data_IF_699151261855
#
_entry.id   IF_699151261855
#
_cell.length_a   1.000
_cell.length_b   1.000
_cell.length_c   1.000
_cell.angle_alpha   90.00
_cell.angle_beta   90.00
_cell.angle_gamma   90.00
#
_symmetry.space_group_name_H-M   'P 1'
#
loop_
_entity.id
_entity.type
_entity.pdbx_description
1 polymer ?
#
# COMPACT_ATOMS: atom_id res chain seq x y z
N UNK A 1 -28.75 -33.83 12.09
CA UNK A 1 -29.82 -33.04 11.48
C UNK A 1 -29.93 -32.29 12.66
N UNK A 2 -28.94 -30.84 12.21
CA UNK A 2 -29.13 -29.58 13.02
C UNK A 2 -29.02 -28.25 12.23
N UNK A 3 -30.59 -27.74 12.28
CA UNK A 3 -30.34 -26.76 11.83
C UNK A 3 -29.64 -25.49 11.98
N UNK A 4 -28.80 -25.07 11.27
CA UNK A 4 -27.69 -23.43 11.16
C UNK A 4 -29.08 -22.97 10.90
N UNK A 5 -29.94 -22.54 12.30
CA UNK A 5 -30.19 -20.84 12.33
C UNK A 5 -29.33 -19.80 11.48
N UNK A 6 -29.57 -19.19 10.54
CA UNK A 6 -29.58 -18.14 10.05
C UNK A 6 -30.22 -16.98 10.88
N UNK A 7 -29.54 -16.44 11.77
CA UNK A 7 -29.90 -15.19 12.43
C UNK A 7 -29.95 -13.90 11.53
N UNK A 8 -31.25 -13.52 11.36
CA UNK A 8 -31.56 -12.16 10.31
C UNK A 8 -31.73 -11.47 11.37
N UNK A 9 -30.71 -10.74 11.61
CA UNK A 9 -30.88 -9.36 12.58
C UNK A 9 -31.22 -8.08 11.56
N UNK A 10 -32.74 -8.11 11.81
CA UNK A 10 -33.50 -6.77 11.32
C UNK A 10 -33.27 -5.76 12.45
N UNK A 11 -32.32 -4.45 12.33
CA UNK A 11 -32.10 -3.23 12.52
C UNK A 11 -33.28 -2.52 12.52
N UNK A 12 -34.43 -2.79 13.71
CA UNK A 12 -35.45 -1.45 13.54
C UNK A 12 -34.78 -0.23 13.70
N UNK A 13 -34.80 0.82 13.00
CA UNK A 13 -34.40 1.81 13.78
C UNK A 13 -35.64 2.98 13.78
N UNK A 14 -36.11 3.67 14.91
CA UNK A 14 -37.29 4.27 15.02
C UNK A 14 -36.74 5.77 14.41
N UNK A 15 -37.98 6.41 13.14
CA UNK A 15 -38.38 7.90 13.15
C UNK A 15 -37.24 8.84 12.67
N UNK A 16 -36.98 8.41 11.31
CA UNK A 16 -35.76 8.82 10.21
C UNK A 16 -36.09 8.59 9.09
N UNK A 17 -35.94 9.21 7.89
CA UNK A 17 -36.06 8.78 6.36
C UNK A 17 -35.33 7.76 6.22
N UNK A 18 -36.69 6.38 5.49
CA UNK A 18 -36.36 5.00 5.50
C UNK A 18 -35.27 5.09 4.62
N UNK A 19 -34.24 4.47 4.45
CA UNK A 19 -33.56 4.06 4.07
C UNK A 19 -33.96 2.95 2.79
N UNK A 20 -34.25 3.39 1.83
CA UNK A 20 -34.39 1.83 0.98
C UNK A 20 -33.94 0.32 0.78
N UNK A 21 -32.87 0.40 0.98
CA UNK A 21 -31.52 -0.54 1.48
C UNK A 21 -32.53 -1.46 3.11
N UNK A 22 -33.06 -2.83 2.79
CA UNK A 22 -33.65 -2.98 3.95
C UNK A 22 -32.76 -3.96 4.75
N UNK A 23 -31.57 -4.35 3.45
CA UNK A 23 -30.48 -5.68 4.14
C UNK A 23 -29.32 -5.18 3.78
N UNK A 24 -27.85 -4.94 4.22
CA UNK A 24 -26.47 -5.11 3.86
C UNK A 24 -25.72 -6.07 4.18
N UNK A 25 -25.04 -7.20 3.57
CA UNK A 25 -24.41 -8.13 4.15
C UNK A 25 -23.32 -7.33 5.24
N UNK A 26 -23.06 -8.42 6.13
CA UNK A 26 -21.59 -7.97 7.06
C UNK A 26 -20.07 -8.61 5.87
N UNK A 27 -19.72 -7.43 6.14
CA UNK A 27 -18.13 -6.81 5.51
C UNK A 27 -17.11 -8.44 6.29
N UNK A 28 -16.44 -9.02 5.48
CA UNK A 28 -15.52 -10.29 6.00
C UNK A 28 -13.96 -9.94 5.82
N UNK A 29 -13.35 -9.81 6.72
CA UNK A 29 -11.80 -9.66 6.73
C UNK A 29 -10.95 -9.37 5.55
N UNK A 30 -10.07 -8.17 5.24
CA UNK A 30 -9.52 -7.96 4.34
C UNK A 30 -10.07 -7.82 2.93
N UNK A 31 -11.66 -8.18 2.68
CA UNK A 31 -12.61 -8.28 1.77
C UNK A 31 -12.51 -6.36 1.22
N UNK A 32 -12.20 -6.41 -0.38
CA UNK A 32 -12.74 -5.27 -0.89
C UNK A 32 -14.17 -4.85 -0.96
N UNK A 33 -13.85 -3.83 -0.91
CA UNK A 33 -15.36 -3.22 -1.24
C UNK A 33 -16.24 -3.46 -2.31
N UNK A 34 -16.10 -3.52 -3.07
CA UNK A 34 -16.17 -4.45 -4.48
C UNK A 34 -16.83 -5.39 -4.20
N UNK A 35 -16.12 -6.23 -3.81
CA UNK A 35 -16.74 -7.62 -2.61
C UNK A 35 -17.69 -7.40 -2.37
N UNK A 36 -17.92 -6.62 -1.41
CA UNK A 36 -19.10 -6.43 -0.08
C UNK A 36 -20.54 -5.85 -0.85
N UNK A 37 -19.86 -4.80 -2.32
CA UNK A 37 -21.51 -4.24 -3.10
C UNK A 37 -21.56 -5.60 -4.03
N UNK A 38 -20.99 -6.67 -4.29
CA UNK A 38 -20.98 -7.59 -5.29
C UNK A 38 -21.67 -8.94 -4.53
N UNK A 39 -21.99 -8.86 -3.34
CA UNK A 39 -22.19 -9.71 -2.50
C UNK A 39 -23.99 -9.24 -1.95
N UNK A 40 -23.94 -7.92 -1.71
CA UNK A 40 -25.27 -7.49 -1.85
C UNK A 40 -26.05 -7.54 -2.68
N UNK A 41 -25.57 -7.21 -3.89
CA UNK A 41 -26.15 -7.54 -5.79
C UNK A 41 -26.73 -8.84 -5.72
N UNK A 42 -25.84 -9.56 -5.06
CA UNK A 42 -26.51 -11.17 -5.21
C UNK A 42 -27.59 -11.11 -4.46
N UNK A 43 -27.63 -10.82 -3.07
CA UNK A 43 -28.45 -11.14 -1.83
C UNK A 43 -29.48 -10.18 -1.71
N UNK A 44 -29.68 -9.65 -2.96
CA UNK A 44 -30.80 -8.41 -3.20
C UNK A 44 -31.67 -8.92 -4.11
N UNK A 45 -31.80 -10.08 -4.96
CA UNK A 45 -32.35 -10.88 -5.21
C UNK A 45 -32.77 -9.94 -6.89
N UNK A 46 -32.22 -8.92 -7.56
CA UNK A 46 -32.19 -8.43 -8.12
C UNK A 46 -31.53 -9.28 -9.77
N UNK A 47 -32.19 -9.44 -10.84
CA UNK A 47 -31.34 -10.04 -12.20
C UNK A 47 -30.86 -9.25 -13.17
N UNK A 48 -31.10 -7.59 -12.59
CA UNK A 48 -30.19 -6.35 -13.43
C UNK A 48 -29.81 -5.60 -12.67
N UNK A 49 -28.25 -5.28 -13.59
CA UNK A 49 -26.98 -5.07 -12.75
C UNK A 49 -28.07 -2.96 -12.47
N UNK A 50 -29.10 -2.64 -13.69
CA UNK A 50 -29.48 -1.98 -13.50
C UNK A 50 -30.23 -1.58 -11.72
N UNK A 51 -31.31 -1.87 -11.57
CA UNK A 51 -31.58 -2.13 -10.32
C UNK A 51 -30.50 -2.43 -9.05
N UNK A 52 -29.38 -3.00 -9.19
CA UNK A 52 -28.58 -2.64 -7.85
C UNK A 52 -27.49 -1.71 -8.12
N UNK A 53 -27.88 -1.15 -9.47
CA UNK A 53 -26.98 0.52 -9.47
C UNK A 53 -27.90 1.59 -8.77
N UNK A 54 -29.33 1.25 -9.14
CA UNK A 54 -30.23 2.48 -8.34
C UNK A 54 -30.20 2.43 -6.81
N UNK A 55 -29.99 1.27 -6.36
CA UNK A 55 -29.86 1.61 -5.17
C UNK A 55 -28.40 1.90 -4.28
N UNK A 56 -27.46 1.54 -5.15
CA UNK A 56 -25.93 1.19 -4.79
C UNK A 56 -25.18 2.60 -4.97
N UNK A 57 -25.55 3.57 -6.42
CA UNK A 57 -24.71 4.20 -6.95
C UNK A 57 -25.79 5.39 -6.99
N UNK A 58 -25.18 6.56 -7.36
CA UNK A 58 -25.93 7.70 -7.89
C UNK A 58 -26.25 7.64 -8.98
N UNK A 59 -25.46 6.72 -9.68
CA UNK A 59 -26.41 6.70 -10.96
C UNK A 59 -26.84 5.42 -11.65
N UNK A 60 -27.49 4.66 -12.00
CA UNK A 60 -27.81 3.13 -12.81
C UNK A 60 -26.66 3.01 -13.57
N UNK A 61 -26.17 3.80 -14.41
CA UNK A 61 -25.07 3.53 -15.06
C UNK A 61 -23.51 3.63 -14.40
N UNK A 62 -23.35 4.04 -13.13
CA UNK A 62 -22.02 3.79 -12.60
C UNK A 62 -21.46 2.63 -12.68
N UNK A 63 -19.95 2.92 -13.08
CA UNK A 63 -19.04 2.10 -12.87
C UNK A 63 -18.33 1.44 -11.73
N UNK A 64 -18.73 0.38 -10.79
CA UNK A 64 -18.26 0.30 -9.68
C UNK A 64 -16.70 0.06 -9.60
N UNK A 65 -15.56 0.47 -9.39
CA UNK A 65 -14.37 0.75 -8.91
C UNK A 65 -13.69 -0.54 -8.29
N UNK A 66 -13.02 -1.63 -8.76
CA UNK A 66 -12.46 -2.92 -8.19
C UNK A 66 -11.85 -2.60 -6.75
N UNK A 67 -10.86 -1.29 -6.82
CA UNK A 67 -10.03 -1.31 -5.54
C UNK A 67 -10.46 0.09 -4.87
N UNK A 68 -11.47 0.92 -4.97
CA UNK A 68 -11.86 1.91 -4.22
C UNK A 68 -13.78 2.34 -4.68
N UNK A 69 -14.07 2.70 -3.47
CA UNK A 69 -15.47 3.32 -3.17
C UNK A 69 -15.84 4.49 -3.85
N UNK A 70 -16.45 5.06 -4.56
CA UNK A 70 -16.73 5.92 -5.29
C UNK A 70 -18.76 6.07 -5.63
N UNK A 71 -19.22 7.19 -5.52
CA UNK A 71 -20.20 7.61 -6.41
C UNK A 71 -21.91 7.05 -5.07
N UNK A 72 -21.44 6.14 -4.17
CA UNK A 72 -22.09 5.57 -3.42
C UNK A 72 -23.84 6.76 -3.44
N UNK A 73 -24.77 6.03 -3.46
CA UNK A 73 -26.20 6.47 -2.90
C UNK A 73 -26.32 7.08 -1.63
N UNK A 74 -27.20 8.16 -1.22
CA UNK A 74 -27.13 8.33 0.21
C UNK A 74 -27.72 7.07 0.54
N UNK A 75 -28.52 6.15 0.62
CA UNK A 75 -29.06 5.27 1.18
C UNK A 75 -27.97 4.08 1.39
N UNK A 76 -27.01 3.85 0.10
CA UNK A 76 -25.66 3.06 0.41
C UNK A 76 -24.64 3.69 1.49
N UNK A 77 -24.63 4.94 1.19
CA UNK A 77 -23.72 5.52 2.06
C UNK A 77 -24.15 5.14 3.91
N UNK A 78 -25.29 5.45 3.82
CA UNK A 78 -26.19 5.38 5.45
C UNK A 78 -25.57 4.18 5.93
N UNK A 79 -26.53 3.17 5.44
CA UNK A 79 -26.37 2.10 5.53
C UNK A 79 -24.51 1.10 5.91
N UNK A 80 -23.54 1.46 4.94
CA UNK A 80 -22.91 1.34 5.21
C UNK A 80 -22.00 1.72 6.35
N UNK A 81 -21.84 3.23 6.37
CA UNK A 81 -21.41 4.00 7.71
C UNK A 81 -22.20 3.27 8.81
N UNK A 82 -23.45 3.05 8.91
CA UNK A 82 -24.06 2.03 10.35
C UNK A 82 -23.15 0.95 10.28
N UNK A 83 -23.06 0.35 9.55
CA UNK A 83 -21.92 -0.79 10.02
C UNK A 83 -20.50 -0.63 10.62
N UNK A 84 -20.33 0.50 9.92
CA UNK A 84 -18.52 1.03 10.06
C UNK A 84 -18.51 2.33 9.81
N UNK A 85 -17.46 2.87 10.30
CA UNK A 85 -17.42 4.36 9.98
C UNK A 85 -16.41 4.29 8.42
N UNK A 86 -16.96 5.22 8.27
CA UNK A 86 -16.52 5.62 6.36
C UNK A 86 -15.09 5.89 6.04
N UNK A 87 -14.36 6.15 7.15
CA UNK A 87 -12.79 5.92 6.99
C UNK A 87 -12.44 4.85 7.13
N UNK A 88 -12.99 3.66 8.38
CA UNK A 88 -12.50 2.19 8.06
C UNK A 88 -12.90 1.61 7.05
N UNK A 89 -13.62 1.79 6.11
CA UNK A 89 -14.25 1.38 4.89
C UNK A 89 -12.76 1.71 3.97
N UNK A 90 -12.52 3.08 3.87
CA UNK A 90 -11.56 3.34 2.96
C UNK A 90 -9.93 2.72 3.51
N UNK A 91 -9.57 2.35 4.45
CA UNK A 91 -8.58 2.02 5.40
C UNK A 91 -8.52 1.07 5.23
N UNK A 92 -9.50 -0.15 5.54
CA UNK A 92 -9.54 -1.51 6.10
C UNK A 92 -10.29 -2.63 4.78
N UNK A 93 -11.29 -1.70 3.77
CA UNK A 93 -11.47 -2.45 2.53
C UNK A 93 -11.39 -1.67 0.93
N UNK A 94 -10.40 -0.91 1.25
CA UNK A 94 -9.82 -0.28 -0.12
C UNK A 94 -8.55 -0.63 -0.37
N UNK A 95 -7.87 -0.11 -1.63
CA UNK A 95 -6.34 -0.07 -1.98
C UNK A 95 -5.52 0.94 -1.30
N UNK A 96 -6.22 2.10 -0.89
CA UNK A 96 -5.88 3.05 -0.55
C UNK A 96 -4.36 3.06 0.47
N UNK A 97 -4.32 2.33 1.51
CA UNK A 97 -3.38 2.23 2.50
C UNK A 97 -2.16 2.21 1.26
N UNK A 98 -2.07 0.40 0.43
CA UNK A 98 -1.49 0.84 -0.77
C UNK A 98 -0.54 1.62 -1.42
N UNK A 99 -1.51 2.60 -1.62
CA UNK A 99 -1.00 3.45 -2.54
C UNK A 99 -0.58 5.44 -1.63
N UNK A 100 -1.00 5.30 -1.00
CA UNK A 100 -1.17 6.08 -0.13
C UNK A 100 0.11 6.01 1.06
N UNK A 101 0.84 4.68 1.31
CA UNK A 101 1.51 5.24 2.25
C UNK A 101 2.51 5.92 2.25
N UNK A 102 3.26 5.87 1.47
CA UNK A 102 4.92 6.84 1.10
C UNK A 102 4.88 7.98 0.10
N UNK A 103 3.68 8.37 0.38
CA UNK A 103 3.22 9.88 -0.52
C UNK A 103 3.48 10.89 0.70
N UNK A 104 3.78 12.06 0.42
CA UNK A 104 3.85 13.39 0.82
C UNK A 104 2.85 13.37 1.92
N UNK A 105 2.84 13.57 2.90
CA UNK A 105 1.95 14.11 4.07
C UNK A 105 0.73 15.13 3.45
N UNK A 106 0.87 16.01 2.77
CA UNK A 106 -0.14 17.16 2.48
C UNK A 106 -0.70 16.15 0.97
N UNK A 107 -0.01 15.48 -0.05
CA UNK A 107 -1.00 14.33 -0.91
C UNK A 107 -1.71 13.32 -0.58
N UNK A 108 -1.10 12.51 0.85
CA UNK A 108 -1.78 11.62 1.43
C UNK A 108 -3.14 12.03 1.86
N UNK A 109 -3.19 13.28 2.87
CA UNK A 109 -4.07 13.84 3.51
C UNK A 109 -5.41 14.46 2.40
N UNK A 110 -5.08 14.88 1.27
CA UNK A 110 -5.71 15.56 0.09
C UNK A 110 -6.37 14.23 -0.76
N UNK A 111 -5.41 12.93 -0.88
CA UNK A 111 -6.16 11.58 -1.34
C UNK A 111 -7.62 11.28 -0.12
N UNK A 112 -7.00 11.00 0.76
CA UNK A 112 -7.76 10.79 1.81
C UNK A 112 -9.00 11.33 2.01
N UNK A 113 -9.37 12.82 2.07
CA UNK A 113 -10.40 13.92 1.80
C UNK A 113 -11.04 14.02 0.75
N UNK A 114 -10.28 13.35 -0.42
CA UNK A 114 -10.69 13.78 -1.56
C UNK A 114 -11.75 11.74 -2.06
N UNK A 115 -11.39 10.88 -0.95
CA UNK A 115 -12.21 9.60 -0.56
C UNK A 115 -13.40 9.74 -0.07
N UNK A 116 -12.38 10.39 1.21
CA UNK A 116 -14.11 10.86 1.92
C UNK A 116 -15.60 11.15 1.38
N UNK A 117 -15.05 11.90 0.24
CA UNK A 117 -15.98 12.44 0.19
C UNK A 117 -16.42 12.13 -2.00
N UNK A 118 -16.07 10.86 -2.14
CA UNK A 118 -16.25 9.99 -2.71
C UNK A 118 -16.12 10.71 -4.49
N UNK A 119 -14.65 11.44 -4.32
CA UNK A 119 -14.38 11.83 -5.31
C UNK A 119 -13.43 11.92 -6.27
N UNK A 120 -13.61 11.78 -7.86
CA UNK A 120 -13.00 10.47 -8.83
C UNK A 120 -11.24 11.19 -8.52
N UNK A 121 -10.89 12.70 -8.46
CA UNK A 121 -9.93 13.30 -8.61
C UNK A 121 -8.80 12.57 -7.70
N UNK A 122 -8.98 11.43 -6.74
CA UNK A 122 -8.18 11.00 -6.06
C UNK A 122 -7.10 10.39 -6.75
N UNK A 123 -7.81 9.57 -8.15
CA UNK A 123 -6.39 8.75 -8.99
C UNK A 123 -5.57 9.73 -9.45
N UNK A 124 -5.79 10.73 -9.75
CA UNK A 124 -3.95 11.62 -10.08
C UNK A 124 -3.54 11.87 -8.24
N UNK A 125 -3.96 12.03 -7.38
CA UNK A 125 -3.16 12.68 -6.50
C UNK A 125 -3.20 11.23 -6.11
N UNK A 126 -3.09 9.97 -5.62
CA UNK A 126 -2.60 8.28 -5.59
C UNK A 126 -1.71 8.05 -6.73
N UNK A 127 -1.55 8.68 -8.25
CA UNK A 127 -0.57 8.42 -8.79
C UNK A 127 -1.28 7.24 -9.65
N UNK A 128 -2.32 6.86 -9.52
CA UNK A 128 -2.77 5.44 -9.87
C UNK A 128 -2.58 5.92 -11.56
N UNK A 129 -1.82 5.01 -12.30
CA UNK A 129 -1.92 5.17 -13.64
C UNK A 129 -2.68 4.11 -14.14
N UNK A 130 -3.06 5.12 -14.96
CA UNK A 130 -4.09 4.09 -16.43
C UNK A 130 -3.04 3.64 -17.30
N UNK A 131 -1.69 3.42 -17.10
CA UNK A 131 -1.44 2.65 -17.86
C UNK A 131 -1.35 0.94 -17.91
N UNK A 132 -2.32 0.35 -19.00
CA UNK A 132 -2.91 -0.50 -19.27
C UNK A 132 -1.70 -1.79 -19.09
N UNK A 133 -0.34 -1.42 -19.17
CA UNK A 133 0.77 -2.66 -19.12
C UNK A 133 1.31 -2.74 -17.44
N UNK A 134 1.03 -1.96 -16.46
CA UNK A 134 1.97 -1.77 -15.72
C UNK A 134 0.97 -2.40 -14.40
N UNK A 135 -0.96 -2.21 -14.77
CA UNK A 135 -1.74 -2.47 -13.74
C UNK A 135 -2.35 -3.50 -14.31
N UNK A 136 -2.21 -4.76 -13.49
CA UNK A 136 -3.33 -6.23 -13.53
C UNK A 136 -4.63 -5.63 -13.83
N UNK A 137 -5.31 -6.25 -15.12
CA UNK A 137 -6.56 -5.76 -15.25
C UNK A 137 -7.65 -6.67 -14.69
N UNK A 138 -7.07 -7.10 -14.24
CA UNK A 138 -8.29 -8.42 -13.41
C UNK A 138 -8.12 -8.92 -12.07
N UNK A 139 -9.61 -8.81 -11.24
CA UNK A 139 -8.77 -9.37 -10.04
C UNK A 139 -8.58 -10.73 -9.86
N UNK A 140 -7.79 -11.30 -8.75
CA UNK A 140 -7.19 -12.50 -8.43
C UNK A 140 -7.60 -12.65 -7.42
N UNK A 141 -7.40 -14.30 -7.21
CA UNK A 141 -7.66 -14.94 -6.08
C UNK A 141 -6.79 -16.32 -5.93
N UNK A 142 -7.09 -16.40 -5.03
CA UNK A 142 -6.13 -17.61 -4.17
C UNK A 142 -6.97 -19.08 -4.33
N UNK A 143 -6.99 -20.19 -4.76
CA UNK A 143 -7.98 -21.19 -4.54
C UNK A 143 -7.74 -21.76 -3.21
N UNK A 144 -6.77 -21.67 -1.87
CA UNK A 144 -6.40 -22.15 -0.76
C UNK A 144 -7.76 -20.80 0.33
N UNK A 145 -7.41 -19.60 -0.24
CA UNK A 145 -8.36 -19.06 0.77
C UNK A 145 -9.61 -18.75 0.57
N UNK A 146 -10.34 -18.99 -1.42
CA UNK A 146 -11.41 -19.59 -1.62
C UNK A 146 -12.23 -20.74 -1.22
N UNK A 147 -10.90 -22.08 -1.09
CA UNK A 147 -11.73 -22.76 -0.09
C UNK A 147 -11.72 -22.79 1.67
N UNK A 148 -10.85 -21.78 2.32
CA UNK A 148 -10.99 -21.80 3.56
C UNK A 148 -12.27 -20.51 4.24
N UNK A 149 -12.90 -19.48 3.26
CA UNK A 149 -13.71 -18.72 2.80
C UNK A 149 -14.83 -19.59 2.83
N UNK A 150 -15.64 -20.36 1.92
CA UNK A 150 -16.47 -20.97 1.78
C UNK A 150 -16.36 -21.95 3.01
N UNK A 151 -15.94 -22.59 3.93
CA UNK A 151 -15.61 -23.12 4.92
C UNK A 151 -15.84 -22.12 5.71
N UNK A 152 -15.71 -21.52 6.34
CA UNK A 152 -15.97 -19.86 7.02
C UNK A 152 -17.13 -19.55 7.52
N UNK A 153 -17.52 -18.96 6.05
CA UNK A 153 -18.74 -18.34 5.74
C UNK A 153 -19.73 -18.35 4.43
N UNK A 154 -19.40 -19.66 4.13
CA UNK A 154 -20.45 -20.20 3.46
C UNK A 154 -20.07 -19.35 1.69
N UNK A 155 -18.65 -18.65 1.27
CA UNK A 155 -18.86 -18.11 0.05
C UNK A 155 -17.64 -17.57 -0.45
N UNK A 156 -17.09 -17.64 -1.07
CA UNK A 156 -15.86 -17.21 -1.46
C UNK A 156 -15.96 -15.69 -1.35
N UNK A 157 -14.98 -14.45 -1.37
CA UNK A 157 -14.83 -13.10 -1.72
C UNK A 157 -13.36 -12.88 -2.32
N UNK A 158 -13.54 -11.18 -2.44
CA UNK A 158 -12.41 -10.69 -3.41
C UNK A 158 -11.65 -10.41 -2.40
N UNK A 159 -10.16 -10.82 -1.93
CA UNK A 159 -8.92 -10.12 -0.83
C UNK A 159 -8.70 -8.95 -1.34
N UNK A 160 -8.27 -7.90 -0.71
CA UNK A 160 -7.45 -6.98 -0.87
C UNK A 160 -6.07 -6.83 -1.15
N UNK A 161 -5.41 -8.59 -0.60
CA UNK A 161 -4.02 -8.57 -0.57
C UNK A 161 -4.07 -9.65 -1.54
N UNK A 162 -4.36 -9.72 -2.08
CA UNK A 162 -4.64 -10.54 -3.52
C UNK A 162 -4.68 -9.63 -5.20
N UNK A 163 -4.71 -8.13 -4.44
CA UNK A 163 -4.49 -7.09 -5.71
C UNK A 163 -3.47 -6.42 -5.32
N UNK A 164 -2.30 -6.60 -4.67
CA UNK A 164 -1.00 -6.14 -4.40
C UNK A 164 -0.11 -6.08 -5.97
N UNK A 165 0.06 -5.30 -6.32
CA UNK A 165 0.77 -4.95 -7.45
C UNK A 165 1.70 -5.66 -7.35
N UNK A 166 2.75 -6.49 -8.37
CA UNK A 166 3.40 -7.24 -8.81
C UNK A 166 3.90 -8.53 -8.07
N UNK A 167 2.82 -8.42 -6.87
CA UNK A 167 2.50 -10.18 -6.48
C UNK A 167 2.39 -11.17 -6.55
N UNK A 168 2.69 -11.99 -7.41
CA UNK A 168 2.07 -13.06 -8.20
C UNK A 168 1.85 -14.66 -7.55
N UNK A 169 1.89 -14.45 -6.47
CA UNK A 169 1.55 -15.78 -4.74
C UNK A 169 0.85 -14.63 -4.04
N UNK A 170 0.01 -16.11 -3.42
CA UNK A 170 -0.50 -15.75 -2.06
C UNK A 170 0.19 -15.40 -1.07
N UNK A 171 0.00 -14.49 0.19
CA UNK A 171 0.90 -13.92 1.16
C UNK A 171 0.86 -14.95 1.99
N UNK A 172 -0.13 -15.51 2.30
CA UNK A 172 -1.33 -16.70 3.48
C UNK A 172 -0.17 -17.83 2.77
N UNK A 173 -0.68 -18.29 1.74
CA UNK A 173 -0.65 -19.59 1.47
C UNK A 173 0.58 -19.93 0.20
N UNK A 174 1.37 -18.83 -0.17
CA UNK A 174 2.57 -19.30 -0.48
C UNK A 174 2.06 -20.21 -2.20
N UNK A 175 0.96 -19.75 -2.78
CA UNK A 175 0.60 -20.54 -3.79
C UNK A 175 0.49 -19.43 -4.60
N UNK A 176 0.60 -19.71 -6.10
CA UNK A 176 0.68 -18.63 -7.14
C UNK A 176 -0.94 -18.53 -6.97
N UNK A 177 -1.28 -16.68 -7.27
CA UNK A 177 -2.64 -16.26 -7.78
C UNK A 177 -2.67 -16.56 -9.08
N UNK A 178 -4.21 -16.69 -9.16
CA UNK A 178 -5.05 -17.15 -10.26
C UNK A 178 -6.24 -15.39 -10.91
N UNK A 179 -6.00 -15.37 -12.08
CA UNK A 179 -6.84 -14.06 -12.94
C UNK A 179 -8.34 -14.99 -12.93
N UNK A 180 -9.16 -13.77 -12.84
CA UNK A 180 -10.64 -13.86 -12.69
C UNK A 180 -11.10 -13.58 -14.11
N UNK A 181 -12.14 -13.93 -14.45
CA UNK A 181 -12.73 -12.87 -15.61
C UNK A 181 -12.97 -11.30 -15.59
N UNK A 182 -13.07 -10.80 -14.06
CA UNK A 182 -13.21 -9.29 -13.69
C UNK A 182 -12.17 -8.73 -14.16
N UNK A 183 -12.56 -7.61 -14.69
CA UNK A 183 -11.50 -6.84 -15.79
C UNK A 183 -11.79 -5.36 -15.22
N UNK A 184 -11.23 -4.53 -14.72
CA UNK A 184 -11.22 -3.14 -14.72
C UNK A 184 -10.92 -2.38 -15.72
N UNK A 185 -10.41 -3.02 -16.97
CA UNK A 185 -10.64 -2.53 -18.28
C UNK A 185 -11.38 -3.28 -19.52
N UNK A 186 -12.34 -3.75 -19.02
CA UNK A 186 -13.49 -4.44 -19.89
C UNK A 186 -14.06 -3.08 -20.32
N UNK A 187 -14.75 -3.06 -21.05
CA UNK A 187 -16.02 -2.30 -22.48
C UNK A 187 -17.10 -2.99 -21.71
N UNK A 188 -17.28 -3.61 -21.44
CA UNK A 188 -18.29 -4.83 -21.44
C UNK A 188 -19.32 -3.83 -20.28
N UNK A 189 -20.83 -4.09 -20.30
CA UNK A 189 -21.40 -3.42 -19.33
C UNK A 189 -21.08 -3.52 -17.93
N UNK A 190 -21.75 -2.46 -17.31
CA UNK A 190 -21.23 -2.45 -15.54
C UNK A 190 -21.63 -3.21 -15.03
N UNK A 191 -20.67 -3.87 -13.99
CA UNK A 191 -21.74 -5.62 -13.13
C UNK A 191 -20.66 -5.34 -12.32
N UNK A 192 -21.53 -6.22 -11.07
CA UNK A 192 -21.05 -6.50 -9.87
C UNK A 192 -20.77 -8.17 -9.81
N UNK A 193 -19.48 -8.47 -9.83
CA UNK A 193 -19.36 -10.06 -10.33
C UNK A 193 -18.93 -10.45 -8.73
N UNK A 194 -19.72 -11.09 -8.20
CA UNK A 194 -19.51 -11.83 -6.64
C UNK A 194 -18.51 -13.20 -6.77
N UNK A 195 -17.72 -13.08 -6.34
CA UNK A 195 -16.50 -14.20 -6.21
C UNK A 195 -16.99 -15.85 -6.04
N UNK A 196 -17.77 -16.15 -4.98
CA UNK A 196 -18.48 -17.58 -5.37
C UNK A 196 -18.76 -17.52 -6.92
N UNK A 197 -19.47 -17.34 -7.49
CA UNK A 197 -19.80 -17.34 -8.80
C UNK A 197 -18.71 -17.19 -10.06
N UNK A 198 -17.71 -16.86 -9.87
CA UNK A 198 -16.45 -16.53 -10.66
C UNK A 198 -15.31 -17.45 -10.12
N UNK A 199 -14.99 -17.96 -8.93
CA UNK A 199 -14.14 -18.90 -8.56
C UNK A 199 -14.64 -20.19 -8.58
N UNK A 200 -14.04 -21.82 -9.91
CA UNK A 200 -14.19 -22.87 -9.60
C UNK A 200 -14.09 -23.39 -8.03
N UNK A 201 -15.30 -24.66 -8.02
CA UNK A 201 -15.10 -24.85 -6.69
C UNK A 201 -13.98 -25.64 -6.51
N UNK A 202 -13.45 -26.51 -7.41
CA UNK A 202 -11.95 -27.28 -7.10
C UNK A 202 -10.67 -26.97 -8.21
N UNK A 203 -10.00 -26.53 -7.56
CA UNK A 203 -8.50 -26.19 -8.29
C UNK A 203 -7.36 -26.58 -7.34
N UNK A 204 -6.50 -26.26 -7.99
CA UNK A 204 -5.21 -27.35 -7.45
C UNK A 204 -4.60 -26.24 -7.28
N UNK A 205 -3.83 -26.09 -6.40
CA UNK A 205 -2.95 -24.70 -5.90
C UNK A 205 -1.48 -25.56 -6.47
N UNK A 206 -0.49 -24.18 -7.52
CA UNK A 206 0.46 -24.33 -7.54
C UNK A 206 1.22 -23.32 -6.70
N UNK A 207 2.35 -24.28 -6.10
CA UNK A 207 3.33 -23.16 -4.98
C UNK A 207 4.22 -22.96 -5.91
N UNK A 208 4.90 -21.96 -4.91
CA UNK A 208 5.98 -21.11 -5.90
C UNK A 208 7.28 -21.62 -4.90
N UNK A 209 7.92 -21.86 -5.85
CA UNK A 209 9.93 -22.67 -5.08
C UNK A 209 10.47 -21.76 -4.86
N UNK A 210 10.32 -20.33 -5.35
CA UNK A 210 11.20 -19.20 -4.86
C UNK A 210 11.00 -18.92 -3.71
N UNK A 211 11.87 -18.91 -2.56
CA UNK A 211 11.98 -18.27 -1.07
C UNK A 211 11.85 -16.99 -1.64
N UNK A 212 13.08 -16.11 -2.15
CA UNK A 212 12.75 -15.18 -2.11
C UNK A 212 11.30 -14.23 -2.73
N UNK A 213 10.59 -14.75 -3.47
CA UNK A 213 9.54 -14.21 -4.08
C UNK A 213 8.49 -14.72 -2.77
N UNK A 214 8.68 -15.31 -1.96
CA UNK A 214 7.32 -15.61 -0.75
C UNK A 214 8.16 -14.87 0.01
N UNK A 215 9.32 -14.43 0.70
CA UNK A 215 9.75 -13.40 1.41
C UNK A 215 8.93 -12.14 0.92
N UNK A 216 9.46 -11.72 -0.24
CA UNK A 216 8.91 -10.64 -0.93
C UNK A 216 7.49 -10.31 -0.36
N UNK A 217 6.57 -11.09 -1.33
CA UNK A 217 5.41 -11.30 -0.37
C UNK A 217 4.64 -11.11 0.81
N UNK A 218 5.15 -11.84 1.47
CA UNK A 218 4.84 -11.36 2.96
C UNK A 218 5.68 -10.37 3.30
N UNK A 219 6.46 -9.77 3.24
CA UNK A 219 6.63 -8.25 3.35
C UNK A 219 6.25 -7.32 3.40
N UNK A 220 5.51 -7.37 1.31
CA UNK A 220 4.60 -6.31 0.84
C UNK A 220 3.33 -6.55 1.79
N UNK A 221 2.96 -7.75 1.86
CA UNK A 221 1.83 -7.77 2.63
C UNK A 221 1.21 -7.14 3.73
N UNK A 222 2.47 -7.31 4.89
CA UNK A 222 2.64 -7.39 5.97
C UNK A 222 2.85 -5.46 6.11
N UNK A 223 3.71 -5.07 5.10
CA UNK A 223 3.66 -3.54 5.02
C UNK A 223 1.96 -3.41 4.64
N UNK A 224 1.37 -3.58 3.82
CA UNK A 224 -0.09 -2.99 3.35
C UNK A 224 -0.75 -3.25 4.55
N UNK A 225 -0.68 -4.61 5.31
CA UNK A 225 -1.76 -5.14 6.74
C UNK A 225 -1.71 -4.00 7.38
N UNK A 226 -0.71 -3.23 7.88
CA UNK A 226 -0.46 -2.29 8.60
C UNK A 226 -0.87 -1.21 8.89
N UNK A 227 -1.57 -0.63 10.05
CA UNK A 227 -2.21 0.58 10.14
C UNK A 227 -1.31 1.87 9.36
N UNK A 228 -1.71 2.87 8.88
CA UNK A 228 -1.60 3.87 7.98
C UNK A 228 -1.86 5.18 8.66
N UNK A 229 -1.11 5.99 9.34
CA UNK A 229 -1.17 7.44 10.07
C UNK A 229 -1.22 8.25 8.88
N UNK A 230 -2.36 8.76 8.24
CA UNK A 230 -2.29 10.22 7.16
C UNK A 230 -1.77 11.27 8.09
N UNK A 231 -1.23 11.21 9.23
CA UNK A 231 -0.35 12.56 10.10
C UNK A 231 1.21 12.26 10.03
N UNK A 232 1.53 11.58 9.72
CA UNK A 232 3.16 11.27 9.45
C UNK A 232 4.15 11.73 8.42
N UNK A 233 4.72 13.16 9.35
CA UNK A 233 5.36 13.92 7.91
C UNK A 233 6.08 13.69 7.70
N UNK A 234 6.96 12.32 7.75
CA UNK A 234 8.71 11.65 7.74
C UNK A 234 8.68 11.25 6.28
N UNK A 235 9.15 12.14 5.36
CA UNK A 235 8.92 11.49 4.01
C UNK A 235 9.82 10.26 4.24
N UNK A 236 9.57 9.19 2.75
CA UNK A 236 10.31 8.20 2.17
C UNK A 236 11.41 8.06 2.04
N UNK A 237 11.85 9.36 0.90
CA UNK A 237 13.21 9.48 0.49
C UNK A 237 14.34 9.97 2.17
N UNK A 238 13.59 10.86 3.13
CA UNK A 238 14.65 11.17 4.49
C UNK A 238 14.59 9.88 5.25
N UNK A 239 13.98 9.10 4.88
CA UNK A 239 13.98 7.81 5.58
C UNK A 239 14.59 6.78 4.91
N UNK A 240 14.94 5.95 4.19
CA UNK A 240 15.55 5.77 3.16
C UNK A 240 16.89 5.93 3.04
N UNK A 241 17.01 7.57 2.80
CA UNK A 241 19.04 7.83 3.40
C UNK A 241 18.96 7.98 5.04
N UNK A 242 18.39 7.69 5.73
CA UNK A 242 19.04 7.85 7.13
C UNK A 242 18.92 6.02 7.17
N UNK A 243 18.60 4.97 6.33
CA UNK A 243 18.83 3.40 6.28
C UNK A 243 20.12 3.34 6.11
N UNK A 244 20.48 4.19 4.68
CA UNK A 244 22.17 4.05 4.45
C UNK A 244 22.85 4.57 4.99
N UNK A 245 23.17 4.90 6.39
CA UNK A 245 23.80 5.59 7.20
C UNK A 245 24.76 4.72 7.41
N UNK A 246 26.03 4.73 8.20
CA UNK A 246 27.10 4.03 8.06
C UNK A 246 27.12 2.49 7.16
N UNK A 247 26.54 2.43 6.28
CA UNK A 247 26.95 1.11 5.19
C UNK A 247 27.46 2.02 4.05
N UNK A 248 28.09 1.41 3.21
CA UNK A 248 28.83 1.22 2.17
C UNK A 248 28.32 1.94 0.85
N UNK A 249 26.85 2.01 0.63
CA UNK A 249 26.01 2.89 0.35
C UNK A 249 26.47 4.80 0.46
N UNK A 250 26.58 4.98 1.58
CA UNK A 250 26.63 6.57 1.61
C UNK A 250 27.69 6.87 1.89
N UNK A 251 28.36 7.86 1.91
CA UNK A 251 30.25 8.52 2.34
C UNK A 251 30.18 8.55 3.58
N UNK A 252 31.37 8.28 4.30
CA UNK A 252 31.15 8.77 5.13
C UNK A 252 30.63 10.25 6.24
N UNK A 253 30.79 11.11 5.60
CA UNK A 253 29.79 12.16 5.68
C UNK A 253 28.38 12.14 5.87
N UNK A 254 27.67 11.17 5.51
CA UNK A 254 26.59 11.14 5.64
C UNK A 254 25.92 11.60 4.06
N UNK A 255 26.50 12.21 3.34
CA UNK A 255 25.93 13.17 2.30
C UNK A 255 25.87 12.76 0.71
N UNK A 256 26.87 12.34 0.59
CA UNK A 256 26.65 11.06 -1.28
C UNK A 256 26.62 9.43 -1.23
N UNK A 257 25.51 9.56 -1.94
CA UNK A 257 24.78 8.00 -2.45
C UNK A 257 25.63 7.57 -3.19
N UNK A 258 26.40 6.76 -3.24
CA UNK A 258 26.46 5.68 -3.81
C UNK A 258 25.51 4.55 -4.97
N UNK A 259 24.60 5.17 -5.45
CA UNK A 259 24.01 4.99 -5.91
C UNK A 259 24.33 3.14 -6.95
N UNK A 260 25.48 3.71 -7.97
CA UNK A 260 25.59 2.67 -8.52
C UNK A 260 25.87 1.30 -8.04
N UNK A 261 26.79 1.60 -6.86
CA UNK A 261 27.25 0.17 -6.18
C UNK A 261 25.64 -0.23 -5.29
N UNK A 262 25.20 0.76 -4.89
CA UNK A 262 23.72 0.07 -4.39
C UNK A 262 22.99 -0.69 -5.95
N UNK A 263 22.60 0.04 -6.54
CA UNK A 263 21.54 -0.63 -7.76
C UNK A 263 22.11 -1.93 -8.42
N UNK A 264 23.76 -2.07 -8.54
CA UNK A 264 24.16 -3.40 -8.49
C UNK A 264 23.96 -4.57 -7.65
N UNK A 265 24.74 -4.26 -6.15
CA UNK A 265 24.30 -5.32 -4.98
C UNK A 265 22.44 -5.56 -5.03
N UNK A 266 21.72 -4.71 -5.31
CA UNK A 266 20.17 -4.60 -5.17
C UNK A 266 19.86 -5.88 -6.29
N UNK A 267 20.46 -5.39 -7.78
CA UNK A 267 19.54 -6.37 -8.54
C UNK A 267 20.63 -7.49 -8.36
N UNK A 268 21.59 -7.64 -7.82
CA UNK A 268 22.35 -9.24 -7.85
C UNK A 268 21.35 -9.98 -6.49
N UNK A 269 21.20 -9.54 -5.48
CA UNK A 269 20.11 -9.25 -4.77
C UNK A 269 18.94 -10.37 -5.35
N UNK A 270 18.03 -9.53 -6.36
CA UNK A 270 16.72 -10.18 -6.56
C UNK A 270 16.92 -10.48 -8.35
N UNK A 271 18.14 -11.05 -7.89
CA UNK A 271 18.28 -11.62 -9.70
C UNK A 271 17.05 -12.97 -10.16
N UNK A 272 16.58 -13.64 -9.13
CA UNK A 272 15.55 -14.85 -9.11
C UNK A 272 14.25 -13.96 -9.36
N UNK A 273 14.08 -12.95 -8.82
CA UNK A 273 12.40 -12.45 -8.56
C UNK A 273 12.41 -12.42 -10.31
N UNK A 274 11.01 -13.35 -10.50
CA UNK A 274 10.36 -12.85 -11.84
C UNK A 274 9.98 -11.44 -12.30
N UNK A 275 10.06 -10.22 -12.00
CA UNK A 275 9.76 -9.00 -11.62
C UNK A 275 10.56 -8.21 -11.26
N UNK A 276 11.52 -7.57 -11.64
CA UNK A 276 12.74 -7.10 -11.14
C UNK A 276 12.14 -5.50 -11.84
N UNK A 277 12.00 -4.50 -10.86
CA UNK A 277 11.52 -3.19 -10.98
C UNK A 277 12.17 -2.36 -11.30
N UNK A 278 13.88 -2.76 -10.13
CA UNK A 278 14.93 -1.14 -10.28
C UNK A 278 16.32 -1.68 -11.15
N UNK A 279 15.96 -1.69 -12.31
CA UNK A 279 17.07 -1.84 -13.25
C UNK A 279 18.44 -1.13 -12.95
N UNK A 280 17.67 -0.20 -13.10
CA UNK A 280 18.38 1.52 -12.62
C UNK A 280 18.76 2.34 -11.70
N UNK A 281 20.10 2.89 -11.65
CA UNK A 281 20.18 3.79 -10.59
C UNK A 281 19.20 5.16 -10.20
N UNK A 282 18.72 5.48 -11.57
CA UNK A 282 17.89 6.60 -11.28
C UNK A 282 16.34 6.58 -11.02
N UNK A 283 15.93 5.00 -11.10
CA UNK A 283 14.80 4.01 -10.56
C UNK A 283 14.80 4.38 -9.12
N UNK A 284 16.09 4.15 -8.49
CA UNK A 284 16.20 4.34 -6.84
C UNK A 284 16.24 5.76 -6.28
N UNK A 285 17.38 6.68 -7.43
CA UNK A 285 17.11 7.86 -6.98
C UNK A 285 15.88 9.03 -6.91
N UNK A 286 14.71 8.39 -7.52
CA UNK A 286 13.48 8.47 -7.33
C UNK A 286 12.96 8.46 -5.43
N UNK A 287 13.19 7.14 -5.07
CA UNK A 287 12.65 6.60 -3.64
C UNK A 287 13.24 8.09 -3.11
N UNK A 288 14.60 8.53 -3.27
CA UNK A 288 15.85 9.25 -2.50
C UNK A 288 14.40 10.77 -2.65
N UNK A 289 14.27 11.08 -3.36
CA UNK A 289 13.56 12.41 -4.07
C UNK A 289 12.22 12.35 -3.74
N UNK A 290 11.61 11.76 -3.12
CA UNK A 290 10.20 11.52 -2.87
C UNK A 290 8.95 11.50 -4.02
N UNK A 291 9.95 11.41 -5.29
CA UNK A 291 9.40 11.22 -6.62
C UNK A 291 8.20 10.08 -6.85
N UNK A 292 7.62 10.03 -7.10
CA UNK A 292 6.05 8.83 -7.82
C UNK A 292 6.70 8.02 -8.02
N UNK A 293 7.10 7.01 -6.69
CA UNK A 293 7.26 5.57 -6.56
C UNK A 293 6.42 4.71 -6.55
N UNK A 294 6.39 3.28 -6.47
CA UNK A 294 5.41 2.38 -6.39
C UNK A 294 5.78 1.85 -5.07
N UNK A 295 5.23 1.73 -4.21
CA UNK A 295 5.13 0.87 -2.80
C UNK A 295 5.85 -0.34 -3.10
N UNK A 296 5.87 -0.96 -4.05
CA UNK A 296 6.35 -1.80 -4.11
C UNK A 296 8.03 -2.09 -4.05
N UNK A 297 8.33 -0.63 -4.76
CA UNK A 297 9.38 -0.58 -5.16
C UNK A 297 10.37 -0.46 -4.02
N UNK A 298 9.43 0.81 -2.93
CA UNK A 298 10.20 1.32 -1.60
C UNK A 298 10.12 -0.09 -0.89
N UNK A 299 9.29 -1.07 -0.69
CA UNK A 299 9.49 -2.15 -0.11
C UNK A 299 10.57 -3.45 -0.67
N UNK A 300 10.66 -3.20 -1.78
CA UNK A 300 11.83 -4.37 -2.56
C UNK A 300 13.06 -3.32 -1.43
N UNK A 301 13.68 -2.29 -2.07
CA UNK A 301 14.84 -1.36 -1.14
C UNK A 301 15.03 -1.66 0.38
N UNK A 302 13.95 -1.33 1.16
CA UNK A 302 13.80 -1.87 2.27
C UNK A 302 14.02 -3.03 3.09
N UNK A 303 13.36 -4.20 2.39
CA UNK A 303 13.81 -5.32 2.42
C UNK A 303 15.22 -5.81 2.42
N UNK A 304 15.73 -5.12 1.00
CA UNK A 304 17.09 -5.42 0.58
C UNK A 304 18.14 -4.85 1.66
N UNK A 305 17.55 -3.52 2.40
CA UNK A 305 18.76 -2.81 3.10
C UNK A 305 18.14 -3.46 4.83
N UNK A 306 17.24 -5.01 4.73
CA UNK A 306 16.91 -5.33 5.99
C UNK A 306 16.04 -4.46 7.14
N UNK A 307 15.52 -3.56 6.61
CA UNK A 307 14.57 -2.50 7.28
C UNK A 307 13.55 -3.46 7.82
N UNK A 308 13.36 -3.30 9.09
CA UNK A 308 11.47 -4.22 9.60
C UNK A 308 10.40 -3.48 8.99
N UNK A 309 9.70 -3.96 9.03
CA UNK A 309 8.08 -3.86 8.59
C UNK A 309 8.05 -3.10 9.77
N UNK A 310 7.67 -2.91 10.76
CA UNK A 310 7.43 -1.85 11.78
C UNK A 310 8.48 -0.47 11.86
N UNK A 311 9.21 -0.75 11.37
CA UNK A 311 10.17 0.52 11.16
C UNK A 311 10.18 1.17 10.56
N UNK A 312 9.90 0.16 8.78
CA UNK A 312 9.23 1.33 7.63
C UNK A 312 8.24 2.06 7.95
N UNK A 313 6.99 1.16 8.32
CA UNK A 313 5.66 1.74 8.83
C UNK A 313 5.23 3.00 9.59
N UNK A 314 6.50 3.14 10.33
CA UNK A 314 6.60 4.14 11.08
C UNK A 314 7.30 5.37 10.99
N UNK A 315 8.17 4.89 9.87
CA UNK A 315 9.31 5.89 9.62
C UNK A 315 9.71 7.09 10.86
N UNK A 316 10.40 6.51 11.86
CA UNK A 316 10.89 7.54 12.11
C UNK A 316 12.55 8.03 12.11
N UNK A 317 12.79 9.16 12.40
CA UNK A 317 14.26 10.27 12.07
C UNK A 317 14.83 9.98 13.55
N UNK A 318 16.49 9.51 13.47
CA UNK A 318 17.46 10.36 14.59
C UNK A 318 16.64 11.27 14.76
N UNK A 319 17.33 12.12 15.98
CA UNK A 319 17.78 13.17 16.51
C UNK A 319 18.11 14.41 15.94
N UNK A 320 19.23 13.10 15.24
CA UNK A 320 20.40 13.86 14.38
C UNK A 320 21.24 12.89 13.56
N UNK A 321 21.50 13.25 12.52
CA UNK A 321 22.25 12.51 10.76
C UNK A 321 23.44 12.33 11.11
N UNK A 322 23.81 11.20 10.61
CA UNK A 322 25.36 11.19 10.74
C UNK A 322 26.14 12.33 9.96
N UNK A 323 25.55 12.87 9.08
CA UNK A 323 26.12 14.20 8.67
C UNK A 323 26.26 15.21 9.56
N UNK A 324 25.24 15.21 10.61
CA UNK A 324 25.31 16.57 12.10
C UNK A 324 25.98 15.87 13.33
N UNK A 325 26.49 14.77 13.18
CA UNK A 325 27.43 13.99 14.02
C UNK A 325 28.57 14.07 13.85
N UNK A 326 28.84 13.64 12.50
CA UNK A 326 30.25 14.39 11.41
C UNK A 326 30.98 15.53 11.75
N UNK A 327 29.61 16.39 11.70
CA UNK A 327 30.38 18.09 11.93
C UNK A 327 30.35 18.22 13.31
N UNK A 328 29.51 17.84 14.53
CA UNK A 328 30.10 18.14 15.51
C UNK A 328 30.98 17.21 16.29
N UNK A 329 31.65 16.07 15.60
CA UNK A 329 33.05 15.75 15.97
C UNK A 329 33.99 16.77 14.99
N UNK A 330 34.04 17.21 14.42
CA UNK A 330 34.98 18.14 13.33
C UNK A 330 34.93 19.16 14.63
N UNK A 331 34.14 19.80 14.74
CA UNK A 331 33.83 20.69 15.88
C UNK A 331 34.69 20.78 17.46
N UNK A 332 34.11 19.33 17.68
CA UNK A 332 34.91 19.36 19.28
C UNK A 332 36.09 18.60 18.68
N UNK A 333 36.82 18.38 17.56
CA UNK A 333 38.26 17.87 17.72
C UNK A 333 38.89 19.05 17.57
N UNK A 334 38.23 20.40 17.20
CA UNK A 334 38.84 22.22 16.67
C UNK A 334 39.00 22.47 18.20
N UNK A 335 37.74 22.36 19.57
CA UNK A 335 37.77 22.86 20.27
C UNK A 335 38.79 22.26 21.17
N UNK A 336 38.96 20.84 20.92
CA UNK A 336 40.11 20.16 21.95
C UNK A 336 41.64 20.29 21.44
N UNK A 337 41.62 20.97 20.42
CA UNK A 337 43.17 22.09 20.18
C UNK A 337 43.29 21.28 18.70
N UNK A 338 42.59 20.37 18.18
CA UNK A 338 43.30 20.25 16.64
C UNK A 338 43.15 21.33 15.70
N UNK A 339 44.06 21.17 14.59
CA UNK A 339 43.87 22.48 13.73
C UNK A 339 42.97 21.76 12.32
N UNK A 340 42.37 21.98 11.44
CA UNK A 340 42.21 21.73 10.56
C UNK A 340 42.85 20.78 9.52
N UNK A 341 43.80 21.04 9.33
CA UNK A 341 44.92 20.25 8.54
C UNK A 341 44.92 18.74 9.71
N UNK A 342 45.17 18.77 10.80
CA UNK A 342 45.00 17.16 11.90
C UNK A 342 43.73 17.02 11.78
N UNK A 343 42.17 17.48 11.42
CA UNK A 343 41.06 17.05 11.80
C UNK A 343 40.96 16.40 10.18
N UNK A 344 41.06 17.58 8.85
CA UNK A 344 41.03 16.97 7.81
C UNK A 344 41.76 15.71 7.73
N UNK A 345 42.87 15.23 7.94
CA UNK A 345 43.37 13.59 7.78
C UNK A 345 42.82 12.87 9.14
N UNK A 346 42.59 13.02 10.16
CA UNK A 346 41.48 12.34 10.90
C UNK A 346 40.36 12.32 10.62
N UNK A 347 39.82 13.05 9.98
CA UNK A 347 38.56 12.77 9.57
C UNK A 347 38.04 12.30 8.06
N UNK A 348 39.16 11.95 7.29
CA UNK A 348 39.24 11.83 6.21
C UNK A 348 38.50 12.93 5.38
N UNK A 349 37.94 14.27 5.41
CA UNK A 349 37.31 15.09 5.19
C UNK A 349 38.48 16.65 4.39
N UNK A 350 38.05 17.06 3.48
CA UNK A 350 38.75 18.58 3.30
C UNK A 350 38.94 19.52 4.08
N UNK A 351 40.25 20.24 3.93
CA UNK A 351 40.40 21.27 4.84
C UNK A 351 39.27 22.48 4.89
N UNK A 352 38.67 23.00 3.81
CA UNK A 352 38.07 24.07 3.00
C UNK A 352 36.48 23.45 3.73
N UNK A 353 36.09 22.43 3.89
CA UNK A 353 34.78 21.48 4.83
C UNK A 353 34.95 21.18 5.89
N UNK A 354 36.06 21.12 6.64
CA UNK A 354 36.42 21.37 8.02
C UNK A 354 36.17 22.07 8.92
N UNK A 355 36.32 23.27 8.14
CA UNK A 355 36.58 24.94 8.24
C UNK A 355 35.02 25.70 8.08
N UNK A 356 34.64 25.15 7.03
CA UNK A 356 32.99 24.90 6.73
C UNK A 356 32.09 25.05 7.82
N UNK A 357 32.26 23.55 7.90
CA UNK A 357 31.68 23.35 9.54
C UNK A 357 31.94 23.86 10.55
N UNK A 358 32.71 24.04 11.28
CA UNK A 358 33.63 24.99 12.41
C UNK A 358 32.43 26.62 12.01
N UNK A 359 32.62 26.83 10.65
CA UNK A 359 32.04 28.42 10.86
C UNK A 359 30.28 28.32 10.69
N UNK A 360 29.98 27.24 10.16
CA UNK A 360 28.50 27.05 10.29
C UNK A 360 27.92 26.57 11.69
N UNK A 361 28.95 26.25 12.69
CA UNK A 361 28.17 26.09 14.08
C UNK A 361 28.64 27.23 15.20
N UNK A 362 28.79 28.31 14.57
CA UNK A 362 29.50 29.75 15.22
C UNK A 362 28.20 30.45 14.82
N UNK A 363 27.49 30.36 14.01
CA UNK A 363 26.71 31.24 13.08
C UNK A 363 25.09 31.09 13.67
N UNK A 364 24.95 29.61 13.95
CA UNK A 364 23.70 28.58 14.58
C UNK A 364 23.55 29.02 16.22
N UNK A 365 24.84 29.41 16.50
CA UNK A 365 24.70 30.01 18.36
C UNK A 365 25.48 30.82 18.61
#
# INVERSE_FOLDING_TARGET
>A
MSECGFLFAVVYHGGGNRSMIAFFPEVYPDELVYSWLARYGVRSGYTHYRAIADDLFTSHTAKPNLEFVIELSQDAYEVITDAMPFESVIMQHTMFPYYARFLPIERRQKAFGQLMNMSKSFNDTLYIRRNKTQHRPWLRYCPLCAESDRKQYGEAYWHRLHQLDHIDICPVHGCHLLNSTVSSTSKESPSLTHAELEIPQALLPVFSQNPLERQVAAYVSEVFSADLSIENAVTIGSFMHHKLEYTKYLSPRGQKRNLALLTDDFNDFYQTLPHPTLAEHWQLEKIFSNYRCHTYDICLLALFLGVPVSELVDMKLPEKSQSQLFDEEIIWLHNNGLNYRQISQKMGASYDYCKLAAKRYRTAH
#
